data_IF_088532433780
#
_entry.id   IF_088532433780
#
_cell.length_a   1.000
_cell.length_b   1.000
_cell.length_c   1.000
_cell.angle_alpha   90.00
_cell.angle_beta   90.00
_cell.angle_gamma   90.00
#
_symmetry.space_group_name_H-M   'P 1'
#
loop_
_entity.id
_entity.type
_entity.pdbx_description
1 polymer ?
#
# COMPACT_ATOMS: atom_id res chain seq x y z
N UNK A 1 -5.40 23.39 -15.15
CA UNK A 1 -5.21 21.51 -14.71
C UNK A 1 -6.32 21.04 -14.55
N UNK A 2 -7.39 19.87 -15.26
CA UNK A 2 -8.74 19.88 -14.84
C UNK A 2 -8.03 18.32 -13.53
N UNK A 3 -8.81 19.11 -12.29
CA UNK A 3 -8.36 18.28 -10.82
C UNK A 3 -9.99 17.26 -10.73
N UNK A 4 -9.53 16.16 -11.07
CA UNK A 4 -10.29 14.94 -11.13
C UNK A 4 -10.61 14.79 -9.72
N UNK A 5 -11.48 15.38 -9.05
CA UNK A 5 -11.82 14.93 -7.79
C UNK A 5 -12.28 13.18 -7.88
N UNK A 6 -11.55 12.36 -7.98
CA UNK A 6 -11.69 11.09 -6.89
C UNK A 6 -11.34 10.99 -5.72
N UNK A 7 -12.27 10.66 -5.18
CA UNK A 7 -12.27 11.08 -3.45
C UNK A 7 -11.57 9.60 -2.60
N UNK A 8 -10.90 9.51 -1.82
CA UNK A 8 -11.03 8.66 -0.47
C UNK A 8 -10.85 7.37 -1.12
N UNK A 9 -11.40 6.85 -2.13
CA UNK A 9 -11.50 5.25 -2.39
C UNK A 9 -10.60 4.51 -2.77
N UNK A 10 -10.40 5.60 -4.13
CA UNK A 10 -9.15 5.23 -4.66
C UNK A 10 -7.85 4.92 -4.35
N UNK A 11 -7.35 4.08 -4.04
CA UNK A 11 -6.16 3.59 -3.16
C UNK A 11 -5.23 3.09 -4.38
N UNK A 12 -5.29 3.44 -5.25
CA UNK A 12 -5.21 2.72 -6.68
C UNK A 12 -5.65 1.39 -6.66
N UNK A 13 -6.96 1.03 -6.75
CA UNK A 13 -8.02 -0.04 -6.83
C UNK A 13 -8.20 0.00 -8.29
N UNK A 14 -7.91 0.54 -8.97
CA UNK A 14 -8.15 0.89 -10.76
C UNK A 14 -7.84 -0.72 -11.43
N UNK A 15 -8.05 -1.17 -12.47
CA UNK A 15 -7.41 -2.64 -12.68
C UNK A 15 -6.16 -1.40 -13.57
N UNK A 16 -5.92 -0.08 -13.62
CA UNK A 16 -4.57 0.11 -13.94
C UNK A 16 -3.47 -0.33 -13.51
N UNK A 17 -3.49 0.41 -12.29
CA UNK A 17 -2.37 -0.17 -10.93
C UNK A 17 -2.55 -1.54 -10.56
N UNK A 18 -3.39 -2.83 -10.74
CA UNK A 18 -3.06 -3.83 -11.01
C UNK A 18 -2.51 -4.61 -11.92
N UNK A 19 -2.61 -3.84 -13.38
CA UNK A 19 -1.80 -3.75 -14.36
C UNK A 19 -0.05 -3.17 -14.70
N UNK A 20 -0.18 -2.26 -13.63
CA UNK A 20 1.08 -1.42 -13.63
C UNK A 20 1.73 -1.27 -12.38
N UNK A 21 1.30 -2.62 -11.88
CA UNK A 21 2.02 -2.37 -10.28
C UNK A 21 3.55 -2.21 -10.18
N UNK A 22 3.70 -1.09 -9.41
CA UNK A 22 5.72 -0.77 -9.31
C UNK A 22 5.93 -1.78 -8.70
N UNK A 23 5.80 -2.56 -7.93
CA UNK A 23 6.80 -3.74 -7.47
C UNK A 23 7.05 -4.60 -8.31
N UNK A 24 5.94 -5.24 -9.01
CA UNK A 24 6.01 -6.46 -9.86
C UNK A 24 6.86 -5.54 -11.21
N UNK A 25 6.71 -4.27 -11.74
CA UNK A 25 7.55 -3.62 -12.55
C UNK A 25 9.22 -3.47 -12.23
N UNK A 26 9.13 -3.52 -10.89
CA UNK A 26 11.38 -3.60 -10.23
C UNK A 26 11.16 -4.93 -10.34
N UNK A 27 10.75 -5.63 -9.97
CA UNK A 27 11.31 -7.09 -9.81
C UNK A 27 11.46 -7.69 -11.31
N UNK A 28 10.78 -7.61 -12.41
CA UNK A 28 10.53 -7.50 -13.90
C UNK A 28 12.34 -6.52 -14.18
N UNK A 29 12.29 -6.01 -13.50
CA UNK A 29 14.05 -4.69 -13.87
C UNK A 29 14.63 -5.63 -13.12
N UNK A 30 14.73 -6.12 -12.19
CA UNK A 30 15.78 -6.61 -11.27
C UNK A 30 16.48 -8.53 -11.75
N UNK A 31 15.04 -8.56 -12.29
CA UNK A 31 14.98 -9.73 -13.42
C UNK A 31 15.97 -10.02 -14.65
N UNK A 32 15.35 -9.03 -15.47
CA UNK A 32 16.22 -8.31 -16.65
C UNK A 32 17.65 -8.14 -16.80
N UNK A 33 17.81 -7.86 -15.06
CA UNK A 33 19.13 -7.16 -15.24
C UNK A 33 19.80 -8.49 -14.54
N UNK A 34 19.39 -9.93 -14.10
CA UNK A 34 19.96 -10.58 -13.70
C UNK A 34 20.48 -10.41 -12.18
N UNK A 35 19.97 -9.42 -11.46
CA UNK A 35 20.41 -9.34 -10.05
C UNK A 35 19.72 -10.23 -8.91
N UNK A 36 17.97 -10.77 -9.75
CA UNK A 36 17.48 -11.06 -8.77
C UNK A 36 16.80 -12.77 -10.22
N UNK A 37 15.69 -13.40 -9.29
CA UNK A 37 15.22 -14.25 -10.47
C UNK A 37 13.37 -14.38 -10.22
N UNK A 38 12.87 -13.38 -10.96
CA UNK A 38 11.33 -12.97 -10.83
C UNK A 38 10.40 -14.43 -11.15
N UNK A 39 9.72 -14.99 -10.23
CA UNK A 39 9.35 -16.45 -10.96
C UNK A 39 8.16 -16.17 -10.78
N UNK A 40 7.17 -15.55 -10.29
CA UNK A 40 5.71 -15.31 -10.46
C UNK A 40 5.26 -14.10 -9.46
N UNK A 41 3.93 -14.07 -9.52
CA UNK A 41 2.70 -12.62 -8.57
C UNK A 41 1.67 -14.37 -8.16
N UNK A 42 1.58 -14.22 -6.34
CA UNK A 42 0.34 -14.67 -5.99
C UNK A 42 -0.64 -13.68 -5.49
N UNK A 43 -1.89 -13.69 -6.33
CA UNK A 43 -2.93 -12.99 -5.47
C UNK A 43 -3.84 -13.90 -4.70
N UNK A 44 -4.08 -13.06 -3.65
CA UNK A 44 -5.09 -13.71 -2.52
C UNK A 44 -5.95 -12.60 -2.10
N UNK A 45 -6.50 -13.25 -1.43
CA UNK A 45 -8.10 -12.70 -1.23
C UNK A 45 -8.21 -12.02 0.56
N UNK A 46 -8.14 -11.09 0.90
CA UNK A 46 -8.64 -10.79 2.14
C UNK A 46 -9.82 -11.74 2.55
N UNK A 47 -9.73 -12.22 4.48
CA UNK A 47 -11.15 -12.48 4.76
C UNK A 47 -11.45 -12.19 6.26
N UNK A 48 -12.69 -11.76 6.18
CA UNK A 48 -13.25 -11.39 7.89
C UNK A 48 -13.28 -12.72 8.79
N UNK A 49 -12.95 -13.71 8.45
CA UNK A 49 -13.16 -15.13 9.07
C UNK A 49 -11.43 -15.81 9.43
N UNK A 50 -10.92 -15.92 10.56
CA UNK A 50 -9.91 -16.06 10.44
C UNK A 50 -9.15 -17.58 10.21
N UNK A 51 -10.41 -18.48 9.99
CA UNK A 51 -10.25 -19.99 9.51
C UNK A 51 -9.68 -19.62 8.21
N UNK A 52 -10.86 -18.68 7.70
CA UNK A 52 -10.46 -18.71 6.12
C UNK A 52 -9.49 -17.72 5.85
N UNK A 53 -8.81 -16.63 6.19
CA UNK A 53 -7.75 -16.06 6.78
C UNK A 53 -6.63 -16.86 6.59
N UNK A 54 -6.68 -18.00 7.69
CA UNK A 54 -5.44 -19.00 7.81
C UNK A 54 -5.46 -20.12 6.74
N UNK A 55 -6.68 -20.35 5.94
CA UNK A 55 -6.06 -21.14 5.10
C UNK A 55 -5.58 -20.38 3.56
N UNK A 56 -6.11 -19.49 3.53
CA UNK A 56 -5.45 -18.36 2.06
C UNK A 56 -4.21 -18.24 2.60
N UNK A 57 -3.26 -17.99 3.60
CA UNK A 57 -1.70 -17.50 3.87
C UNK A 57 -1.82 -18.69 3.45
N UNK A 58 -1.43 -19.62 4.52
CA UNK A 58 -1.19 -21.27 4.01
C UNK A 58 -1.17 -21.42 2.53
N UNK A 59 -1.88 -21.26 2.23
CA UNK A 59 -2.57 -21.88 0.49
C UNK A 59 -1.30 -20.79 -0.33
N UNK A 60 -1.21 -19.75 0.09
CA UNK A 60 -0.52 -18.40 -0.48
C UNK A 60 1.14 -19.13 -0.27
N UNK A 61 1.16 -19.08 0.95
CA UNK A 61 3.03 -19.49 1.36
C UNK A 61 3.50 -20.72 0.00
N UNK A 62 2.39 -21.62 0.48
CA UNK A 62 2.86 -23.13 0.35
C UNK A 62 2.82 -22.92 -1.46
N UNK A 63 2.48 -22.40 -2.45
CA UNK A 63 2.46 -22.11 -3.67
C UNK A 63 3.76 -21.62 -3.75
N UNK A 64 4.11 -20.46 -3.10
CA UNK A 64 5.67 -20.01 -2.81
C UNK A 64 6.35 -20.71 -2.82
N UNK A 65 6.53 -21.60 -2.00
CA UNK A 65 7.54 -22.37 -1.72
C UNK A 65 7.36 -23.51 -2.52
N UNK A 66 6.51 -24.36 -3.01
CA UNK A 66 6.73 -25.78 -3.77
C UNK A 66 6.26 -25.31 -5.18
N UNK A 67 5.29 -24.85 -5.44
CA UNK A 67 5.21 -24.42 -7.14
C UNK A 67 5.92 -23.49 -7.98
N UNK A 68 6.03 -22.45 -7.44
CA UNK A 68 7.44 -21.26 -7.69
C UNK A 68 8.35 -21.19 -7.55
N UNK A 69 9.08 -22.08 -6.08
CA UNK A 69 10.68 -22.35 -5.50
C UNK A 69 11.26 -20.83 -5.32
N UNK A 70 10.46 -20.35 -4.86
CA UNK A 70 10.97 -19.27 -4.21
C UNK A 70 11.69 -18.71 -3.03
N UNK A 71 12.81 -18.05 -3.04
CA UNK A 71 13.66 -17.92 -2.24
C UNK A 71 13.16 -16.92 -1.19
N UNK A 72 12.12 -15.98 -1.72
CA UNK A 72 11.69 -14.68 -1.00
C UNK A 72 10.55 -14.41 -1.59
N UNK A 73 9.72 -13.70 -0.82
CA UNK A 73 8.64 -12.84 -1.04
C UNK A 73 8.39 -11.93 -0.74
N UNK A 74 8.05 -10.32 -1.72
CA UNK A 74 6.94 -9.19 -1.49
C UNK A 74 6.02 -9.16 -0.69
N UNK A 75 5.28 -9.00 0.16
CA UNK A 75 4.25 -9.12 0.44
C UNK A 75 3.74 -7.38 0.23
N UNK A 76 2.60 -7.56 -0.34
CA UNK A 76 1.75 -6.00 -0.11
C UNK A 76 0.26 -6.06 -0.09
N UNK A 77 -0.85 -5.09 -0.26
CA UNK A 77 -1.79 -5.07 -0.01
C UNK A 77 -2.76 -3.98 -0.18
N UNK A 78 -4.04 -4.14 -1.02
CA UNK A 78 -4.81 -3.04 -1.08
C UNK A 78 -5.35 -2.61 -0.05
N UNK A 79 -5.89 -1.14 0.34
CA UNK A 79 -6.42 -0.71 1.29
C UNK A 79 -5.98 -0.87 2.47
N UNK A 80 -6.50 -0.48 3.62
CA UNK A 80 -5.90 -1.01 5.21
C UNK A 80 -7.29 -2.08 6.16
N UNK A 81 -6.99 -2.74 7.05
CA UNK A 81 -8.12 -3.40 8.02
C UNK A 81 -7.31 -4.79 7.56
N UNK A 82 -8.71 -5.47 6.89
CA UNK A 82 -7.93 -7.37 7.47
C UNK A 82 -7.11 -7.71 6.44
N UNK A 83 -7.19 -7.05 5.10
CA UNK A 83 -5.33 -7.21 4.54
C UNK A 83 -4.60 -7.08 5.21
N UNK A 84 -4.06 -6.07 6.29
CA UNK A 84 -3.55 -5.87 6.98
C UNK A 84 -2.17 -7.34 7.54
N UNK A 85 -3.70 -7.78 8.43
CA UNK A 85 -3.89 -9.54 9.10
C UNK A 85 -3.23 -10.34 8.13
N UNK A 86 -3.99 -10.46 6.70
CA UNK A 86 -3.73 -11.60 6.60
C UNK A 86 -2.07 -11.53 5.51
N UNK A 87 -2.41 -10.02 5.18
CA UNK A 87 -0.26 -9.97 5.19
C UNK A 87 0.65 -10.54 5.96
N UNK A 88 0.35 -10.27 7.47
CA UNK A 88 1.19 -10.55 7.99
C UNK A 88 1.26 -12.21 8.29
N UNK A 89 0.02 -12.49 8.19
CA UNK A 89 -0.04 -14.02 8.65
C UNK A 89 0.88 -15.09 7.49
N UNK A 90 0.34 -14.49 6.05
CA UNK A 90 0.91 -14.73 5.08
C UNK A 90 2.24 -14.96 4.97
N UNK A 91 2.88 -14.02 5.82
CA UNK A 91 4.13 -13.57 5.86
C UNK A 91 5.05 -14.40 6.69
N UNK A 92 3.86 -14.87 8.14
CA UNK A 92 4.86 -16.13 8.85
C UNK A 92 4.74 -17.13 8.42
N UNK A 93 3.75 -17.90 7.85
CA UNK A 93 3.33 -19.16 6.93
C UNK A 93 4.99 -19.05 5.69
N UNK A 94 5.16 -18.05 5.57
CA UNK A 94 6.15 -18.44 4.38
C UNK A 94 7.38 -18.02 5.49
N UNK A 95 7.78 -17.64 6.25
CA UNK A 95 8.75 -17.64 7.02
C UNK A 95 9.32 -19.16 7.59
N UNK A 96 7.99 -19.83 8.14
CA UNK A 96 7.80 -20.88 8.50
C UNK A 96 8.33 -22.07 7.59
N UNK A 97 8.04 -21.73 6.53
CA UNK A 97 8.90 -22.08 5.32
C UNK A 97 10.14 -22.68 4.90
N UNK A 98 11.16 -21.21 5.74
CA UNK A 98 12.41 -20.76 5.03
C UNK A 98 12.20 -19.31 3.89
N UNK A 99 10.62 -19.26 3.46
CA UNK A 99 10.80 -18.38 2.39
C UNK A 99 10.95 -17.08 3.15
N UNK A 100 11.87 -16.00 2.80
CA UNK A 100 12.46 -14.73 3.02
C UNK A 100 11.26 -14.03 2.97
N UNK A 101 11.11 -13.21 3.66
CA UNK A 101 9.79 -12.00 3.36
C UNK A 101 9.98 -10.63 3.80
N UNK A 102 9.86 -9.48 2.87
CA UNK A 102 9.37 -8.18 3.01
C UNK A 102 7.87 -7.97 2.63
N UNK A 103 7.62 -6.79 3.77
CA UNK A 103 6.09 -6.86 4.00
C UNK A 103 6.24 -4.49 3.44
N UNK A 104 5.18 -4.50 2.76
CA UNK A 104 4.72 -3.51 2.39
C UNK A 104 3.47 -2.88 3.40
N UNK A 105 3.94 -2.28 4.43
CA UNK A 105 2.71 -1.49 5.24
C UNK A 105 2.61 0.01 5.07
N UNK A 106 1.29 0.47 5.22
CA UNK A 106 0.93 1.90 5.07
C UNK A 106 0.77 2.38 6.90
N UNK A 107 1.48 3.16 7.60
CA UNK A 107 0.99 4.18 8.33
C UNK A 107 0.16 4.86 8.50
N UNK A 108 -1.13 4.74 9.36
CA UNK A 108 -1.85 5.86 9.47
C UNK A 108 -1.99 6.17 11.05
N UNK A 109 -0.99 6.04 11.76
CA UNK A 109 -0.45 6.99 13.07
C UNK A 109 -0.12 8.31 12.92
N UNK A 110 -1.40 8.78 13.45
CA UNK A 110 -0.95 10.83 13.76
C UNK A 110 0.19 11.21 14.62
N UNK A 111 0.77 10.26 15.24
CA UNK A 111 1.92 10.67 16.06
C UNK A 111 2.73 10.18 15.71
N UNK A 112 3.16 9.95 14.56
CA UNK A 112 4.60 9.82 13.76
C UNK A 112 5.37 9.05 14.65
N UNK A 113 5.08 7.60 15.41
CA UNK A 113 6.05 6.98 16.17
C UNK A 113 6.27 5.77 15.74
N UNK A 114 6.73 5.12 15.49
CA UNK A 114 7.33 3.49 15.09
C UNK A 114 6.47 2.49 15.36
N UNK A 115 6.22 2.75 17.20
CA UNK A 115 5.45 2.01 17.76
C UNK A 115 3.97 1.91 17.27
N UNK A 116 3.29 3.09 17.13
CA UNK A 116 1.89 3.38 16.63
C UNK A 116 1.95 2.77 15.03
N UNK A 117 3.00 2.52 14.36
CA UNK A 117 2.64 2.52 12.86
C UNK A 117 2.79 1.06 12.75
N UNK A 118 3.40 0.17 14.12
CA UNK A 118 3.30 -1.24 13.56
C UNK A 118 2.30 -2.21 13.81
N UNK A 119 0.89 -2.10 13.40
CA UNK A 119 0.14 -2.70 13.96
C UNK A 119 0.26 -4.41 14.43
N UNK A 120 1.31 -4.68 13.66
CA UNK A 120 1.17 -6.33 14.15
C UNK A 120 2.92 -6.08 14.09
N UNK A 121 3.80 -6.34 15.38
CA UNK A 121 5.32 -7.14 15.16
C UNK A 121 5.26 -8.12 15.85
N UNK A 122 5.45 -8.98 15.01
CA UNK A 122 6.29 -10.35 15.23
C UNK A 122 7.72 -10.66 14.67
N UNK A 123 8.51 -11.66 15.57
CA UNK A 123 10.09 -11.45 15.65
C UNK A 123 10.16 -12.04 14.20
N UNK A 124 9.51 -12.83 13.75
CA UNK A 124 10.31 -13.70 12.17
C UNK A 124 9.78 -12.60 11.27
N UNK A 125 8.78 -11.69 10.65
CA UNK A 125 8.95 -10.84 10.40
C UNK A 125 9.42 -9.66 10.66
N UNK A 126 10.71 -9.12 10.28
CA UNK A 126 11.44 -8.51 10.63
C UNK A 126 11.70 -7.08 9.54
N UNK A 127 11.45 -7.31 7.95
CA UNK A 127 11.96 -6.65 6.95
C UNK A 127 10.44 -6.17 6.65
N UNK A 128 9.95 -4.94 7.46
CA UNK A 128 8.92 -3.69 7.12
C UNK A 128 9.38 -2.73 6.36
N UNK A 129 8.92 -2.41 5.47
CA UNK A 129 8.50 -1.00 4.56
C UNK A 129 7.76 -0.79 5.06
N UNK A 130 7.47 0.42 5.94
CA UNK A 130 6.39 1.43 5.93
C UNK A 130 6.40 2.63 5.20
N UNK A 131 5.54 2.81 4.04
CA UNK A 131 5.34 4.10 3.52
C UNK A 131 3.92 4.77 4.21
N UNK A 132 3.99 6.01 4.81
CA UNK A 132 3.07 7.12 4.99
C UNK A 132 1.81 7.17 4.39
N UNK A 133 0.97 7.59 4.51
CA UNK A 133 -0.20 7.67 3.60
C UNK A 133 -0.38 9.23 3.31
N UNK A 134 0.28 10.17 4.48
CA UNK A 134 0.93 11.29 4.24
C UNK A 134 -0.21 12.20 5.37
N UNK A 135 -0.82 11.63 6.42
CA UNK A 135 -1.82 11.91 7.15
C UNK A 135 -1.13 13.20 7.98
N UNK A 136 0.19 13.67 7.76
CA UNK A 136 1.00 14.24 8.88
C UNK A 136 1.35 15.39 7.23
N UNK A 137 1.45 14.84 6.23
CA UNK A 137 1.62 16.16 5.30
C UNK A 137 0.64 17.19 4.90
N UNK A 138 0.83 18.54 5.30
CA UNK A 138 -0.07 19.75 4.95
C UNK A 138 0.48 20.54 3.71
N UNK A 139 -0.32 20.63 2.54
CA UNK A 139 0.13 21.64 1.50
C UNK A 139 -1.31 22.91 1.51
N UNK A 140 -0.36 24.04 1.75
CA UNK A 140 -1.01 25.28 1.37
C UNK A 140 -1.45 25.58 0.07
N UNK A 141 -2.44 25.73 -0.07
CA UNK A 141 -2.84 26.18 -1.31
C UNK A 141 -3.02 27.64 -1.31
N UNK A 142 -2.78 28.10 -2.85
CA UNK A 142 -2.90 29.28 -3.56
C UNK A 142 -4.46 29.54 -3.70
N UNK A 143 -4.34 31.04 -3.64
CA UNK A 143 -5.91 31.67 -3.65
C UNK A 143 -6.22 31.20 -5.61
N UNK A 144 -7.39 31.13 -5.73
CA UNK A 144 -8.10 30.65 -6.62
C UNK A 144 -8.69 31.43 -7.24
N UNK A 145 -9.10 32.37 -8.42
CA UNK A 145 -9.69 32.89 -9.22
C UNK A 145 -11.38 32.10 -9.30
N UNK A 146 -11.36 30.93 -9.25
CA UNK A 146 -12.28 30.37 -9.80
C UNK A 146 -12.43 28.60 -9.10
N UNK A 147 -13.81 28.60 -8.34
CA UNK A 147 -14.02 27.34 -7.88
C UNK A 147 -15.19 26.55 -8.91
N UNK A 148 -14.71 25.17 -8.90
CA UNK A 148 -15.30 24.28 -9.75
C UNK A 148 -15.98 23.21 -8.61
N UNK A 149 -17.11 22.76 -8.38
CA UNK A 149 -18.05 22.18 -7.41
C UNK A 149 -19.33 21.48 -7.93
N UNK A 150 -19.88 20.61 -7.60
CA UNK A 150 -21.05 19.53 -7.82
C UNK A 150 -22.52 19.94 -7.22
N UNK A 151 -22.00 21.04 -6.33
CA UNK A 151 -23.39 21.89 -6.51
C UNK A 151 -22.23 23.44 -5.43
N UNK A 152 -23.49 23.71 -4.87
CA UNK A 152 -23.28 25.32 -4.05
C UNK A 152 -22.74 25.54 -2.91
N UNK A 153 -23.30 24.31 -2.00
CA UNK A 153 -22.63 23.96 -0.65
C UNK A 153 -21.28 23.36 -0.86
N UNK A 154 -20.39 22.52 -1.56
CA UNK A 154 -18.93 22.32 -1.82
C UNK A 154 -18.39 23.33 -2.11
N UNK A 155 -19.08 23.93 -3.21
CA UNK A 155 -18.19 25.42 -3.20
C UNK A 155 -17.88 26.22 -2.31
N UNK A 156 -18.99 26.87 -1.48
CA UNK A 156 -18.49 27.50 0.31
C UNK A 156 -17.38 26.66 1.12
N UNK A 157 -18.07 25.16 1.17
CA UNK A 157 -16.74 24.06 1.74
C UNK A 157 -14.87 24.72 1.18
N UNK A 158 -15.04 24.87 0.03
CA UNK A 158 -13.95 24.59 -1.10
C UNK A 158 -13.26 26.29 -1.44
N UNK A 159 -14.26 27.00 -1.41
CA UNK A 159 -13.88 28.40 -0.58
C UNK A 159 -12.64 28.90 0.15
N UNK A 160 -13.40 28.09 1.65
CA UNK A 160 -12.37 28.43 2.92
C UNK A 160 -11.16 27.92 3.08
N UNK A 161 -10.76 27.03 2.36
CA UNK A 161 -9.68 26.12 1.89
C UNK A 161 -8.36 26.63 1.65
N UNK A 162 -7.86 26.72 2.86
CA UNK A 162 -6.45 27.25 2.74
C UNK A 162 -5.58 25.90 2.59
N UNK A 163 -5.86 24.97 3.14
CA UNK A 163 -4.71 23.83 3.01
C UNK A 163 -5.17 22.34 2.54
N UNK A 164 -4.40 21.76 1.98
CA UNK A 164 -4.97 20.00 1.74
C UNK A 164 -4.05 19.21 2.50
N UNK A 165 -4.48 18.09 3.06
CA UNK A 165 -3.89 16.83 2.38
C UNK A 165 -3.51 16.22 1.93
N UNK A 166 -2.50 15.41 1.38
CA UNK A 166 -2.38 14.56 0.70
C UNK A 166 -3.52 13.33 -0.24
N UNK A 167 -4.02 13.23 0.95
CA UNK A 167 -5.42 12.29 0.96
C UNK A 167 -6.65 12.81 0.04
N UNK A 168 -6.40 14.33 0.28
CA UNK A 168 -7.60 14.92 -1.03
C UNK A 168 -6.68 15.36 -2.20
N UNK A 169 -5.31 14.60 -2.61
CA UNK A 169 -5.20 15.07 -3.81
C UNK A 169 -4.47 13.71 -4.85
N UNK A 170 -5.43 13.61 -6.20
CA UNK A 170 -5.23 13.08 -6.90
C UNK A 170 -4.06 12.52 -7.38
N UNK A 171 -3.21 11.18 -6.50
CA UNK A 171 -2.65 10.33 -7.93
C UNK A 171 -1.22 10.62 -6.55
N UNK A 172 -0.82 11.03 -5.12
CA UNK A 172 -0.17 11.92 -4.40
C UNK A 172 0.04 10.39 -3.37
N UNK A 173 -1.14 9.96 -3.06
CA UNK A 173 -1.04 8.88 -1.93
C UNK A 173 -1.93 7.32 -2.88
N UNK A 174 -0.84 6.33 -2.91
CA UNK A 174 -1.42 5.14 -3.41
C UNK A 174 -0.40 3.99 -2.47
N UNK A 175 -1.52 3.04 -2.14
CA UNK A 175 -1.15 1.67 -0.99
C UNK A 175 0.12 1.18 -1.93
N UNK A 176 0.30 1.25 -3.51
CA UNK A 176 1.66 0.62 -3.88
C UNK A 176 2.63 0.93 -3.81
N UNK A 177 2.97 2.64 -3.71
CA UNK A 177 4.30 2.89 -3.61
C UNK A 177 4.55 3.90 -5.20
N UNK A 178 3.24 3.90 -6.28
CA UNK A 178 3.29 4.22 -7.01
C UNK A 178 3.12 5.47 -7.52
N UNK A 179 2.86 6.49 -6.51
CA UNK A 179 3.47 7.73 -6.10
C UNK A 179 4.77 8.19 -5.74
N UNK A 180 5.22 9.18 -6.30
CA UNK A 180 6.60 9.69 -6.80
C UNK A 180 6.70 11.05 -5.28
N UNK A 181 6.25 11.01 -4.45
CA UNK A 181 5.87 11.86 -2.97
C UNK A 181 6.41 11.14 -2.13
N UNK A 182 7.84 10.89 -1.66
CA UNK A 182 8.46 10.20 -0.49
C UNK A 182 8.13 11.41 0.34
N UNK A 183 7.40 11.36 2.11
CA UNK A 183 8.13 12.14 2.71
C UNK A 183 8.91 11.50 3.34
N UNK A 184 10.68 12.44 3.12
CA UNK A 184 11.73 11.60 3.91
C UNK A 184 11.61 12.28 4.83
N UNK A 185 11.13 11.95 6.38
CA UNK A 185 11.12 12.58 7.65
C UNK A 185 12.15 11.95 8.48
N UNK A 186 13.43 12.76 8.67
CA UNK A 186 14.57 12.62 9.64
C UNK A 186 14.46 12.59 11.15
#
# INVERSE_FOLDING_TARGET
AVVISYSWGARGLETYFYQNHPIIGELYRLHQSGQANFVGAIATISSDQESEMKRNSMMGAQIAKWNLGADGVVLTKYAGGAPHTDMFETALQCEALGVKTVALTSDTASDSRAESALLINTKEVNAIVSHSEGSDVRFQLPTVERIIAGNSEVADILSGLSELTPAALCGIANNQGASRLQPIIY
#
